data_IF_142294411148
#
_entry.id   IF_142294411148
#
_cell.length_a   1.000
_cell.length_b   1.000
_cell.length_c   1.000
_cell.angle_alpha   90.00
_cell.angle_beta   90.00
_cell.angle_gamma   90.00
#
_symmetry.space_group_name_H-M   'P 1'
#
loop_
_entity.id
_entity.type
_entity.pdbx_description
1 polymer ?
#
# COMPACT_ATOMS: atom_id res chain seq x y z
N UNK A 1 17.97 -5.32 1.02
CA UNK A 1 19.08 -5.31 0.16
C UNK A 1 20.24 -5.14 0.85
N UNK A 2 20.00 -4.07 2.17
CA UNK A 2 21.08 -4.10 2.83
C UNK A 2 21.46 -5.22 3.31
N UNK A 3 20.81 -6.10 3.98
CA UNK A 3 21.27 -7.51 4.52
C UNK A 3 22.16 -8.26 3.84
N UNK A 4 22.10 -8.02 2.18
CA UNK A 4 23.33 -8.78 1.86
C UNK A 4 24.78 -7.77 1.75
N UNK A 5 24.55 -6.48 1.39
CA UNK A 5 26.16 -5.79 1.61
C UNK A 5 26.28 -5.36 3.24
N UNK A 6 25.60 -5.13 4.46
CA UNK A 6 25.81 -5.33 5.67
C UNK A 6 25.30 -6.32 6.44
N UNK A 7 25.65 -7.71 6.48
CA UNK A 7 24.77 -8.47 7.27
C UNK A 7 24.83 -8.23 8.63
N UNK A 8 24.11 -8.95 10.02
CA UNK A 8 24.20 -8.82 10.93
C UNK A 8 23.64 -7.33 11.76
N UNK A 9 23.11 -6.58 11.08
CA UNK A 9 22.78 -5.11 11.13
C UNK A 9 21.33 -4.85 11.34
N UNK A 10 20.53 -5.07 12.36
CA UNK A 10 18.48 -5.00 11.70
C UNK A 10 18.84 -3.56 11.67
N UNK A 11 19.28 -2.37 12.69
CA UNK A 11 18.62 -0.93 12.96
C UNK A 11 19.59 -0.55 11.43
N UNK A 12 20.04 -0.60 10.50
CA UNK A 12 20.71 -0.34 9.42
C UNK A 12 19.75 -0.72 7.97
N UNK A 13 19.40 -1.95 8.21
CA UNK A 13 18.41 -2.31 7.57
C UNK A 13 16.80 -1.55 7.64
N UNK A 14 16.19 -1.18 8.82
CA UNK A 14 14.89 -0.97 9.18
C UNK A 14 15.22 0.93 8.85
N UNK A 15 16.52 1.54 9.16
CA UNK A 15 16.74 2.85 8.94
C UNK A 15 16.52 2.72 7.08
N UNK A 16 17.39 2.31 6.75
CA UNK A 16 17.19 2.67 4.98
C UNK A 16 15.99 2.32 4.34
N UNK A 17 15.26 0.77 4.54
CA UNK A 17 13.81 0.65 4.27
C UNK A 17 13.06 1.89 4.30
N UNK A 18 13.19 2.63 5.48
CA UNK A 18 11.64 3.45 5.63
C UNK A 18 12.25 4.68 5.06
N UNK A 19 13.70 5.06 4.51
CA UNK A 19 14.16 6.00 4.19
C UNK A 19 13.72 6.01 2.70
N UNK A 20 13.97 5.07 1.95
CA UNK A 20 13.91 4.58 1.07
C UNK A 20 12.07 4.51 0.51
N UNK A 21 11.10 4.11 1.29
CA UNK A 21 10.25 4.18 0.86
C UNK A 21 9.10 4.97 1.35
N UNK A 22 9.53 6.10 2.02
CA UNK A 22 8.72 7.28 2.32
C UNK A 22 9.33 7.94 1.23
N UNK A 23 10.83 8.09 1.23
CA UNK A 23 10.65 8.85 0.01
C UNK A 23 10.09 8.42 -1.09
N UNK A 24 9.78 7.48 -1.43
CA UNK A 24 9.30 7.31 -2.91
C UNK A 24 7.94 7.85 -2.68
N UNK A 25 7.46 7.70 -1.48
CA UNK A 25 6.31 7.64 -1.38
C UNK A 25 6.07 9.31 -1.59
N UNK A 26 6.36 10.18 -1.08
CA UNK A 26 6.50 11.54 -1.00
C UNK A 26 6.90 12.09 -2.39
N UNK A 27 7.69 11.40 -3.41
CA UNK A 27 8.15 12.14 -4.48
C UNK A 27 6.46 11.27 -5.92
N UNK A 28 6.62 10.42 -5.09
CA UNK A 28 5.21 10.09 -6.05
C UNK A 28 4.02 11.30 -5.90
N UNK A 29 3.54 11.45 -4.83
CA UNK A 29 2.84 12.51 -4.25
C UNK A 29 3.02 13.96 -4.60
N UNK A 30 3.77 14.16 -4.60
CA UNK A 30 4.35 15.52 -5.38
C UNK A 30 4.19 15.30 -6.61
N UNK A 31 4.73 14.28 -7.34
CA UNK A 31 4.73 14.41 -8.82
C UNK A 31 3.57 13.92 -9.08
N UNK A 32 2.39 13.57 -8.37
CA UNK A 32 0.79 13.91 -8.66
C UNK A 32 0.45 15.02 -8.95
N UNK A 33 0.72 15.69 -7.47
CA UNK A 33 0.04 17.36 -7.21
C UNK A 33 0.96 18.41 -8.45
N UNK A 34 1.92 17.83 -8.91
CA UNK A 34 2.55 18.25 -10.31
C UNK A 34 1.64 18.42 -11.42
N UNK A 35 1.63 17.34 -11.75
CA UNK A 35 1.20 17.16 -12.82
C UNK A 35 -0.74 17.70 -12.63
N UNK A 36 -1.56 17.53 -11.64
CA UNK A 36 -2.44 18.48 -11.37
C UNK A 36 -2.33 19.96 -11.73
N UNK A 37 -1.17 20.57 -10.75
CA UNK A 37 -1.00 21.84 -10.92
C UNK A 37 -0.61 22.26 -12.26
N UNK A 38 -0.15 21.49 -13.07
CA UNK A 38 0.16 21.92 -14.54
C UNK A 38 -0.97 21.80 -15.12
N UNK A 39 -2.30 21.01 -14.69
CA UNK A 39 -3.62 21.05 -15.68
C UNK A 39 -4.27 22.05 -15.22
N UNK A 40 -4.12 22.96 -13.82
CA UNK A 40 -4.79 23.94 -13.25
C UNK A 40 -4.25 25.40 -14.02
N UNK A 41 -2.90 24.84 -14.51
CA UNK A 41 -2.21 26.64 -15.37
C UNK A 41 -1.73 27.11 -13.91
N UNK A 42 -1.33 26.60 -12.73
CA UNK A 42 -0.89 26.61 -11.04
C UNK A 42 0.71 27.51 -11.40
N UNK A 43 1.39 28.79 -11.38
CA UNK A 43 2.38 29.02 -10.95
C UNK A 43 3.24 27.98 -10.41
N UNK A 44 4.76 27.89 -10.69
CA UNK A 44 5.28 26.57 -10.04
C UNK A 44 6.07 27.19 -8.48
N UNK A 45 6.16 28.65 -8.32
CA UNK A 45 6.36 29.02 -6.85
C UNK A 45 5.58 28.45 -5.66
N UNK A 46 4.09 27.97 -6.06
CA UNK A 46 2.84 27.72 -5.43
C UNK A 46 3.05 26.26 -5.25
N UNK A 47 3.98 25.34 -5.52
CA UNK A 47 3.90 24.10 -5.55
C UNK A 47 5.48 24.12 -4.61
N UNK A 48 6.18 24.71 -4.33
CA UNK A 48 7.24 24.63 -3.50
C UNK A 48 6.65 25.05 -1.51
N UNK A 49 5.45 25.71 -1.65
CA UNK A 49 4.53 25.89 -0.55
C UNK A 49 4.77 24.22 0.30
N UNK A 50 4.57 23.07 -0.81
CA UNK A 50 3.81 22.33 -0.07
C UNK A 50 5.86 21.49 0.66
N UNK A 51 6.68 21.48 0.10
CA UNK A 51 7.51 21.47 1.19
C UNK A 51 7.62 21.62 1.96
N UNK A 52 7.76 23.12 2.52
CA UNK A 52 7.75 23.60 3.71
C UNK A 52 6.77 22.93 4.50
N UNK A 53 5.53 22.79 4.31
CA UNK A 53 4.49 21.91 4.88
C UNK A 53 4.65 21.02 5.46
N UNK A 54 5.29 19.77 4.51
CA UNK A 54 6.29 18.85 5.02
C UNK A 54 6.79 18.69 6.06
N UNK A 55 8.06 19.54 5.92
CA UNK A 55 9.00 20.39 6.74
C UNK A 55 8.56 20.30 8.16
N UNK A 56 7.39 21.55 8.36
CA UNK A 56 7.01 21.60 9.24
C UNK A 56 6.09 20.35 10.13
N UNK A 57 5.01 19.28 9.22
CA UNK A 57 4.52 18.34 9.80
C UNK A 57 5.52 17.43 10.35
N UNK A 58 6.70 17.28 9.45
CA UNK A 58 7.48 15.90 9.84
C UNK A 58 8.75 16.19 11.49
N UNK A 59 8.79 17.81 11.94
CA UNK A 59 9.32 18.19 13.15
C UNK A 59 8.06 18.12 13.90
N UNK A 60 6.91 18.53 13.63
CA UNK A 60 5.58 18.35 14.80
C UNK A 60 5.52 16.53 14.94
N UNK A 61 5.28 15.90 13.99
CA UNK A 61 4.98 14.76 14.06
C UNK A 61 6.16 14.04 15.39
N UNK A 62 7.49 14.46 14.87
CA UNK A 62 8.94 14.15 15.57
C UNK A 62 8.95 14.84 17.13
N UNK A 63 8.36 15.75 17.30
CA UNK A 63 8.03 16.16 18.72
C UNK A 63 6.74 15.50 19.44
N UNK A 64 6.16 15.04 18.52
CA UNK A 64 4.94 14.66 19.27
C UNK A 64 5.15 12.77 19.72
N UNK A 65 6.08 12.40 18.54
CA UNK A 65 6.94 10.79 19.33
C UNK A 65 7.46 10.74 20.19
N UNK A 66 8.45 11.83 20.27
CA UNK A 66 9.35 11.79 21.32
C UNK A 66 8.65 11.92 22.56
N UNK A 67 7.60 12.86 22.80
CA UNK A 67 7.24 13.57 24.00
C UNK A 67 6.30 11.99 24.50
N UNK A 68 5.66 11.16 23.37
CA UNK A 68 4.96 9.89 23.57
C UNK A 68 5.91 8.94 24.52
N UNK A 69 6.91 8.63 23.84
CA UNK A 69 8.09 8.21 24.45
C UNK A 69 8.31 8.15 25.75
N UNK A 70 8.89 9.79 26.15
CA UNK A 70 8.99 10.12 27.12
C UNK A 70 7.90 10.12 28.45
N UNK A 71 6.77 10.19 28.19
CA UNK A 71 5.74 9.76 29.06
C UNK A 71 4.96 8.50 29.08
N UNK A 72 5.04 7.79 28.19
CA UNK A 72 4.41 6.43 28.51
C UNK A 72 5.44 5.68 28.12
N UNK A 73 5.70 4.87 29.68
CA UNK A 73 6.75 3.96 29.68
C UNK A 73 6.13 2.64 29.32
N UNK A 74 7.04 1.70 27.90
CA UNK A 74 6.76 0.39 27.63
C UNK A 74 5.18 0.27 26.69
N UNK A 75 5.12 2.14 26.13
CA UNK A 75 3.90 1.81 25.18
C UNK A 75 3.84 0.60 23.94
N UNK A 76 4.45 -0.51 23.78
CA UNK A 76 4.55 -1.20 22.64
C UNK A 76 4.10 -2.51 23.56
N UNK A 77 4.03 -2.64 24.69
CA UNK A 77 3.86 -3.89 25.44
C UNK A 77 2.75 -3.65 26.18
N UNK A 78 1.63 -4.79 25.27
CA UNK A 78 0.11 -4.18 26.16
C UNK A 78 0.50 -5.05 27.73
N UNK A 79 1.31 -6.14 27.63
CA UNK A 79 1.31 -6.86 29.33
C UNK A 79 1.79 -5.92 30.75
N UNK A 80 2.06 -4.88 30.31
CA UNK A 80 3.04 -3.60 30.99
C UNK A 80 1.48 -2.65 31.51
N UNK A 81 1.08 -2.35 30.05
CA UNK A 81 0.35 -1.45 30.12
C UNK A 81 -0.74 -1.76 31.10
N UNK A 82 -2.08 -0.57 31.30
CA UNK A 82 -3.22 -0.43 32.62
C UNK A 82 -3.91 -1.74 31.66
N UNK A 83 -4.83 -2.40 32.16
CA UNK A 83 -5.98 -3.18 31.46
C UNK A 83 -7.14 -2.43 31.00
N UNK A 84 -6.78 -2.34 29.79
CA UNK A 84 -8.46 -1.92 28.62
C UNK A 84 -7.40 -0.63 27.98
N UNK A 85 -5.84 -0.73 27.82
CA UNK A 85 -5.45 0.41 27.34
C UNK A 85 -5.26 0.06 25.56
N UNK A 86 -6.04 1.07 24.92
CA UNK A 86 -5.93 1.18 23.14
C UNK A 86 -4.29 0.85 22.59
N UNK A 87 -3.42 1.65 23.15
CA UNK A 87 -2.15 1.46 22.60
C UNK A 87 -1.70 -0.49 22.38
N UNK A 88 -1.04 -0.07 20.78
CA UNK A 88 -0.79 -1.37 20.34
C UNK A 88 -0.04 -0.92 19.34
N UNK A 89 1.32 -1.38 19.28
CA UNK A 89 2.02 -0.89 18.15
C UNK A 89 2.44 -1.95 17.16
N UNK A 90 1.26 -2.41 16.60
CA UNK A 90 1.23 -3.90 15.68
C UNK A 90 2.62 -3.64 14.39
N UNK A 91 2.18 -1.95 13.80
CA UNK A 91 2.82 -1.72 12.36
C UNK A 91 4.19 -1.74 12.87
N UNK A 92 5.40 -1.62 14.07
CA UNK A 92 6.36 -1.40 14.68
C UNK A 92 6.93 -2.73 14.88
N UNK A 93 6.52 -3.33 15.58
CA UNK A 93 6.43 -5.07 15.60
C UNK A 93 6.87 -5.40 14.09
N UNK A 94 6.25 -5.40 13.13
CA UNK A 94 6.43 -6.15 12.69
C UNK A 94 7.07 -5.81 11.30
N UNK A 95 7.59 -4.37 11.51
CA UNK A 95 8.73 -3.89 10.56
C UNK A 95 9.94 -3.95 11.29
N UNK A 96 9.97 -4.49 12.30
CA UNK A 96 11.33 -4.81 13.47
C UNK A 96 11.61 -6.20 13.06
N UNK A 97 9.87 -7.22 13.10
CA UNK A 97 10.34 -8.44 12.87
C UNK A 97 11.06 -8.61 11.19
N UNK A 98 10.36 -7.83 10.65
CA UNK A 98 10.93 -7.79 8.74
C UNK A 98 12.98 -7.43 8.69
N UNK A 99 13.27 -6.67 10.08
CA UNK A 99 14.82 -6.46 9.66
C UNK A 99 15.26 -7.13 10.64
N UNK A 100 14.59 -7.98 11.80
CA UNK A 100 15.58 -9.00 11.95
C UNK A 100 15.72 -9.73 10.67
N UNK A 101 14.54 -10.54 9.87
CA UNK A 101 15.11 -11.02 8.96
C UNK A 101 15.81 -10.72 7.75
N UNK A 102 15.61 -9.92 7.40
CA UNK A 102 15.94 -9.65 5.88
C UNK A 102 17.49 -9.21 6.34
N UNK A 103 17.53 -8.09 8.00
CA UNK A 103 18.76 -7.64 7.77
C UNK A 103 19.91 -7.84 8.51
N UNK A 104 19.53 -8.74 9.89
CA UNK A 104 20.03 -9.49 10.99
C UNK A 104 20.34 -10.99 10.69
N UNK A 105 19.44 -11.48 10.32
CA UNK A 105 19.39 -13.30 9.56
C UNK A 105 20.22 -12.79 8.12
N UNK A 106 19.91 -12.03 7.76
CA UNK A 106 19.68 -11.75 6.09
C UNK A 106 19.81 -12.72 4.96
N UNK A 107 19.12 -12.46 3.68
CA UNK A 107 18.50 -13.28 2.95
C UNK A 107 19.66 -14.48 2.24
N UNK A 108 21.05 -14.80 3.05
CA UNK A 108 21.43 -15.62 2.59
C UNK A 108 21.19 -16.92 3.47
N UNK A 109 21.23 -16.60 4.75
CA UNK A 109 20.91 -18.13 5.91
C UNK A 109 19.51 -18.24 5.06
N UNK A 110 18.41 -17.63 4.96
CA UNK A 110 16.97 -18.15 4.91
C UNK A 110 16.74 -18.46 3.65
N UNK A 111 17.60 -18.10 2.15
CA UNK A 111 16.69 -18.62 1.31
C UNK A 111 17.98 -19.59 0.28
N UNK A 112 19.67 -19.59 0.16
CA UNK A 112 20.19 -20.13 -0.31
C UNK A 112 20.00 -22.17 0.24
N UNK A 113 20.32 -22.76 -0.60
CA UNK A 113 20.06 -24.05 -0.66
C UNK A 113 20.33 -24.51 0.37
N UNK A 114 20.86 -24.47 1.76
CA UNK A 114 20.82 -24.72 2.85
C UNK A 114 19.98 -24.02 3.57
N UNK A 115 19.32 -23.25 3.35
CA UNK A 115 18.33 -22.59 4.12
C UNK A 115 17.09 -23.33 4.45
N UNK A 116 16.16 -22.76 5.45
CA UNK A 116 14.83 -23.11 5.62
C UNK A 116 13.37 -23.06 4.44
N UNK A 117 13.94 -21.67 3.77
CA UNK A 117 13.31 -21.37 2.99
C UNK A 117 13.46 -21.31 1.60
N UNK A 118 14.47 -22.37 1.04
CA UNK A 118 14.90 -22.17 -0.43
C UNK A 118 14.14 -22.74 -1.62
N UNK A 119 12.97 -23.46 -0.54
CA UNK A 119 11.65 -24.09 -2.05
C UNK A 119 11.06 -22.87 -2.13
N UNK A 120 11.14 -21.46 -1.48
CA UNK A 120 10.35 -20.24 -2.17
C UNK A 120 10.37 -19.66 -3.16
N UNK A 121 12.18 -20.06 -3.62
CA UNK A 121 12.44 -19.62 -5.08
C UNK A 121 11.62 -20.14 -5.83
N UNK A 122 10.88 -21.44 -5.94
CA UNK A 122 10.05 -21.95 -7.23
C UNK A 122 8.85 -21.58 -6.63
N UNK A 123 8.24 -20.29 -5.89
CA UNK A 123 7.05 -19.28 -5.99
C UNK A 123 7.47 -18.37 -6.89
N UNK A 124 8.45 -17.73 -7.30
CA UNK A 124 9.17 -16.99 -8.57
C UNK A 124 8.61 -17.41 -9.75
N UNK A 125 9.16 -18.89 -10.29
CA UNK A 125 8.26 -19.45 -11.20
C UNK A 125 7.12 -19.76 -11.57
N UNK A 126 6.58 -20.20 -10.08
CA UNK A 126 4.79 -20.15 -10.45
C UNK A 126 4.48 -18.82 -10.93
N UNK A 127 4.39 -17.91 -10.23
CA UNK A 127 4.87 -16.26 -10.59
C UNK A 127 4.66 -15.71 -12.20
N UNK A 128 5.85 -16.55 -12.41
CA UNK A 128 6.17 -16.05 -13.95
C UNK A 128 5.12 -17.01 -14.76
N UNK A 129 4.98 -17.92 -14.80
CA UNK A 129 4.49 -19.15 -15.63
C UNK A 129 2.47 -18.35 -15.57
N UNK A 130 2.46 -18.23 -14.02
CA UNK A 130 0.54 -17.99 -13.89
C UNK A 130 0.15 -17.36 -15.00
N UNK A 131 0.74 -16.10 -15.39
CA UNK A 131 -0.05 -14.83 -16.34
C UNK A 131 -0.06 -15.63 -17.81
N UNK A 132 0.74 -17.22 -17.98
CA UNK A 132 0.93 -17.16 -19.52
C UNK A 132 -0.62 -18.09 -19.54
N UNK A 133 -1.13 -18.86 -19.31
CA UNK A 133 -2.18 -19.85 -19.18
C UNK A 133 -3.70 -18.49 -19.40
N UNK A 134 -3.55 -17.78 -18.33
CA UNK A 134 -4.66 -16.73 -18.76
C UNK A 134 -4.29 -15.82 -20.37
N UNK A 135 -3.42 -15.40 -20.61
CA UNK A 135 -2.60 -15.50 -21.80
C UNK A 135 -3.44 -16.46 -23.02
N UNK A 136 -3.25 -17.67 -23.07
CA UNK A 136 -3.49 -18.33 -23.81
C UNK A 136 -4.86 -19.02 -23.81
N UNK A 137 -5.54 -18.86 -22.98
CA UNK A 137 -6.94 -18.63 -22.55
C UNK A 137 -7.38 -17.35 -23.28
N UNK A 138 -7.33 -16.19 -22.65
CA UNK A 138 -8.04 -15.09 -23.61
C UNK A 138 -7.58 -14.98 -25.27
N UNK A 139 -6.62 -15.84 -25.54
CA UNK A 139 -6.71 -16.00 -27.66
C UNK A 139 -7.82 -17.20 -27.74
N UNK A 140 -7.56 -18.23 -27.01
CA UNK A 140 -8.49 -19.03 -27.29
C UNK A 140 -10.15 -19.11 -27.22
N UNK A 141 -10.53 -18.28 -26.39
CA UNK A 141 -11.53 -17.92 -26.23
C UNK A 141 -12.19 -16.49 -26.04
N UNK A 142 -12.40 -16.04 -27.37
CA UNK A 142 -12.29 -14.20 -27.57
C UNK A 142 -13.24 -14.02 -27.27
N UNK A 143 -14.52 -14.84 -27.30
CA UNK A 143 -15.69 -14.54 -26.86
C UNK A 143 -16.41 -14.00 -25.37
N UNK A 144 -15.40 -14.64 -24.72
CA UNK A 144 -15.06 -14.43 -22.88
C UNK A 144 -14.84 -13.33 -22.80
N UNK A 145 -15.31 -11.89 -22.80
CA UNK A 145 -14.12 -10.91 -22.48
C UNK A 145 -14.01 -10.54 -21.12
N UNK A 146 -14.51 -11.24 -20.19
CA UNK A 146 -14.41 -11.94 -18.67
C UNK A 146 -12.32 -12.06 -18.30
N UNK A 147 -12.81 -13.00 -19.42
CA UNK A 147 -10.96 -13.58 -19.16
C UNK A 147 -9.74 -12.25 -19.14
N UNK A 148 -10.27 -11.35 -20.10
CA UNK A 148 -9.47 -10.37 -20.45
C UNK A 148 -9.23 -9.35 -19.49
N UNK A 149 -9.78 -9.30 -18.22
CA UNK A 149 -10.11 -8.46 -17.05
C UNK A 149 -9.75 -9.09 -15.64
N UNK A 150 -9.06 -10.19 -15.80
CA UNK A 150 -7.86 -10.94 -15.02
C UNK A 150 -7.24 -10.75 -14.83
N UNK A 151 -6.66 -9.86 -14.01
CA UNK A 151 -5.14 -9.37 -13.31
C UNK A 151 -4.52 -9.90 -12.51
N UNK A 152 -3.72 -11.64 -12.99
CA UNK A 152 -2.95 -11.97 -12.18
C UNK A 152 -2.42 -11.40 -11.26
N UNK A 153 -1.22 -9.98 -11.44
CA UNK A 153 -0.14 -9.56 -10.85
C UNK A 153 -0.84 -8.91 -9.70
N UNK A 154 -2.45 -8.17 -9.71
CA UNK A 154 -3.33 -7.50 -8.69
C UNK A 154 -3.42 -8.58 -7.56
N UNK A 155 -3.72 -9.86 -8.32
CA UNK A 155 -4.41 -10.76 -7.43
C UNK A 155 -3.39 -11.78 -6.81
N UNK A 156 -2.13 -11.49 -7.08
CA UNK A 156 -1.09 -12.01 -6.48
C UNK A 156 -0.53 -11.29 -5.31
N UNK A 157 -0.42 -9.98 -5.85
CA UNK A 157 0.10 -8.71 -4.89
C UNK A 157 -0.99 -7.92 -4.12
N UNK A 158 -2.09 -8.26 -4.09
CA UNK A 158 -3.32 -7.76 -3.21
C UNK A 158 -2.68 -8.98 -1.77
N UNK A 159 -1.85 -9.68 -1.21
CA UNK A 159 -1.54 -10.58 -0.43
C UNK A 159 -0.20 -9.62 0.33
N UNK A 160 0.28 -8.58 -0.43
CA UNK A 160 1.92 -8.23 0.24
C UNK A 160 1.35 -7.11 1.59
N UNK A 161 -0.27 -6.60 1.73
CA UNK A 161 -0.16 -5.57 2.63
C UNK A 161 -0.52 -6.66 3.91
N UNK A 162 -0.36 -7.81 3.83
CA UNK A 162 -1.11 -8.60 5.34
C UNK A 162 -0.25 -8.24 6.14
N UNK A 163 1.26 -7.78 6.22
CA UNK A 163 2.28 -7.56 7.13
C UNK A 163 1.66 -6.61 8.47
N UNK A 164 0.74 -5.40 8.34
CA UNK A 164 0.14 -4.61 8.77
C UNK A 164 -0.84 -4.38 9.75
N UNK A 165 -2.25 -5.32 9.17
CA UNK A 165 -3.65 -5.17 9.20
C UNK A 165 -4.02 -6.70 9.91
N UNK A 166 -4.86 -6.81 10.99
CA UNK A 166 -5.20 -7.79 11.54
C UNK A 166 -6.03 -8.96 9.82
N UNK A 167 -5.76 -10.04 10.29
CA UNK A 167 -6.32 -10.81 9.39
C UNK A 167 -7.89 -10.72 8.71
N UNK A 168 -8.69 -10.03 10.21
CA UNK A 168 -10.29 -9.84 9.46
C UNK A 168 -10.03 -8.49 8.98
N UNK A 169 -9.33 -7.89 8.62
CA UNK A 169 -9.03 -6.11 8.50
C UNK A 169 -9.69 -6.74 6.02
N UNK A 170 -8.41 -7.49 6.03
CA UNK A 170 -8.22 -8.26 5.04
C UNK A 170 -9.68 -8.98 4.24
N UNK A 171 -10.39 -9.37 4.79
CA UNK A 171 -11.82 -10.08 4.47
C UNK A 171 -12.49 -8.99 4.26
N UNK A 172 -11.95 -7.86 5.27
CA UNK A 172 -13.36 -6.90 4.78
C UNK A 172 -13.01 -6.03 3.17
N UNK A 173 -11.31 -5.80 3.15
CA UNK A 173 -10.90 -5.18 1.73
C UNK A 173 -11.67 -5.81 0.69
N UNK A 174 -11.78 -7.07 0.47
CA UNK A 174 -12.19 -8.22 -0.22
C UNK A 174 -13.51 -8.21 -0.45
N UNK A 175 -14.77 -7.70 0.27
CA UNK A 175 -15.88 -7.67 0.75
C UNK A 175 -15.88 -6.61 -0.11
N UNK A 176 -15.42 -5.37 0.19
CA UNK A 176 -15.78 -3.54 -0.25
C UNK A 176 -15.26 -3.47 -1.19
N UNK A 177 -14.27 -4.23 -2.27
CA UNK A 177 -13.80 -4.41 -3.38
C UNK A 177 -15.05 -5.36 -4.17
N UNK A 178 -15.36 -6.49 -4.00
CA UNK A 178 -16.30 -7.14 -4.61
C UNK A 178 -17.83 -6.02 -4.16
N UNK A 179 -18.36 -5.51 -3.42
CA UNK A 179 -19.69 -4.20 -3.40
C UNK A 179 -19.11 -3.30 -4.45
N UNK A 180 -17.68 -2.92 -4.50
CA UNK A 180 -17.81 -1.26 -5.20
C UNK A 180 -17.75 -2.38 -6.73
N UNK A 181 -17.05 -3.34 -7.05
CA UNK A 181 -17.28 -3.62 -8.38
C UNK A 181 -18.34 -3.93 -8.74
N UNK A 182 -19.66 -4.63 -7.73
CA UNK A 182 -20.96 -5.36 -8.04
C UNK A 182 -21.54 -4.05 -8.68
N UNK A 183 -21.49 -2.84 -7.77
CA UNK A 183 -22.07 -1.33 -7.95
C UNK A 183 -21.83 -0.50 -9.20
N UNK A 184 -20.78 -0.84 -9.57
CA UNK A 184 -20.01 -0.35 -11.00
C UNK A 184 -20.85 -1.03 -11.98
N UNK A 185 -20.83 -2.61 -12.03
CA UNK A 185 -21.47 -2.93 -12.79
C UNK A 185 -22.83 -3.23 -12.54
N UNK A 186 -23.39 -2.70 -12.04
CA UNK A 186 -25.19 -2.63 -11.60
C UNK A 186 -25.47 -0.94 -12.25
N UNK A 187 -24.67 -0.27 -12.56
CA UNK A 187 -24.29 1.11 -12.80
C UNK A 187 -24.55 1.10 -13.90
N UNK A 188 -23.96 0.03 -14.58
CA UNK A 188 -23.77 -0.04 -16.27
C UNK A 188 -24.87 -0.94 -16.72
N UNK A 189 -26.32 -1.24 -16.04
CA UNK A 189 -27.50 -2.21 -16.47
C UNK A 189 -28.39 -1.74 -16.34
N UNK A 190 -28.81 -0.10 -15.29
CA UNK A 190 -30.26 0.24 -15.53
C UNK A 190 -30.37 1.62 -16.35
N UNK A 191 -31.14 1.25 -17.82
CA UNK A 191 -31.17 1.85 -18.77
C UNK A 191 -33.05 2.40 -18.41
N UNK A 192 -33.24 2.74 -17.48
CA UNK A 192 -34.79 3.70 -17.24
C UNK A 192 -34.83 5.01 -18.33
N UNK A 193 -36.08 4.88 -19.29
CA UNK A 193 -36.77 5.81 -20.08
C UNK A 193 -35.88 6.78 -20.54
N UNK A 194 -34.75 6.28 -21.04
CA UNK A 194 -34.54 7.04 -22.43
C UNK A 194 -33.51 8.24 -22.33
N UNK A 195 -33.57 8.35 -21.01
CA UNK A 195 -31.99 9.50 -20.32
C UNK A 195 -31.18 9.01 -19.45
N UNK A 196 -30.05 8.71 -19.81
CA UNK A 196 -28.48 8.64 -19.38
C UNK A 196 -28.15 9.86 -17.97
N UNK A 197 -29.00 9.22 -16.89
CA UNK A 197 -28.19 9.87 -15.74
C UNK A 197 -27.25 8.98 -15.05
N UNK A 198 -26.12 9.22 -15.01
CA UNK A 198 -24.94 8.63 -14.58
C UNK A 198 -25.07 9.12 -13.06
N UNK A 199 -25.81 8.45 -11.91
CA UNK A 199 -25.14 8.60 -10.43
C UNK A 199 -24.01 8.12 -9.93
N UNK A 200 -23.18 8.74 -9.65
CA UNK A 200 -21.55 8.48 -9.02
C UNK A 200 -21.89 8.63 -8.07
N UNK A 201 -22.10 7.10 -7.03
CA UNK A 201 -21.69 7.22 -5.67
C UNK A 201 -20.42 6.99 -5.47
N UNK A 202 -19.57 8.00 -4.77
CA UNK A 202 -18.21 7.68 -4.46
C UNK A 202 -18.12 8.23 -3.23
N UNK A 203 -18.60 7.09 -2.39
CA UNK A 203 -17.69 7.28 -1.03
C UNK A 203 -16.68 7.68 -0.30
N UNK A 204 -16.24 9.06 -0.09
CA UNK A 204 -15.44 10.13 0.12
C UNK A 204 -14.73 10.96 -0.42
N UNK A 205 -14.98 12.64 0.07
CA UNK A 205 -14.76 13.66 -0.56
C UNK A 205 -15.25 14.16 -1.81
N UNK A 206 -16.29 15.02 -0.95
CA UNK A 206 -17.47 15.96 -1.65
C UNK A 206 -16.37 17.23 -1.90
N UNK A 207 -15.86 17.22 -3.14
CA UNK A 207 -15.54 18.63 -3.35
C UNK A 207 -16.53 19.24 -4.72
N UNK A 208 -17.70 19.71 -4.50
CA UNK A 208 -18.61 20.26 -5.62
C UNK A 208 -17.55 21.15 -6.21
N UNK A 209 -17.41 20.78 -7.49
CA UNK A 209 -16.68 21.58 -8.71
C UNK A 209 -17.65 22.13 -9.55
N UNK A 210 -18.56 23.08 -9.32
CA UNK A 210 -19.23 23.59 -10.17
C UNK A 210 -18.88 24.19 -11.74
N UNK A 211 -18.67 22.79 -12.30
CA UNK A 211 -18.27 23.33 -14.01
C UNK A 211 -19.60 23.99 -14.58
N UNK A 212 -19.67 25.34 -14.29
CA UNK A 212 -20.33 26.18 -15.03
C UNK A 212 -19.67 26.33 -16.29
N UNK A 213 -19.86 25.68 -17.18
CA UNK A 213 -19.65 26.12 -19.06
C UNK A 213 -20.23 27.21 -19.13
N UNK A 214 -19.73 28.16 -19.49
CA UNK A 214 -20.02 29.33 -20.43
C UNK A 214 -18.65 29.92 -21.00
#
# INVERSE_FOLDING_TARGET
MIGYIYPGKPIADMVFKELCLSTQNHALNFISDFKLAHYMKIPPNQCLSQTIGTIISTIVSLAILWWLFSTVENICEPEKLPKGSPWTCRQITASYDFSVIWGMLGPKHMFFPDGMYSKLYYFFLIGTITPLPIWVSSKLFPEKGWIKSINIPVILGGASALLGAGTVSYWSWMFVGIVRVQSDLCIRSIKIGGRSTIIYWHMGWTRELPFKLY
#
